data_IF_915411810087
#
_entry.id   IF_915411810087
#
_cell.length_a   1.000
_cell.length_b   1.000
_cell.length_c   1.000
_cell.angle_alpha   90.00
_cell.angle_beta   90.00
_cell.angle_gamma   90.00
#
_symmetry.space_group_name_H-M   'P 1'
#
loop_
_entity.id
_entity.type
_entity.pdbx_description
1 polymer ?
#
# COMPACT_ATOMS: atom_id res chain seq x y z
N UNK A 1 -11.90 33.01 -32.71
CA UNK A 1 -12.47 31.78 -31.56
C UNK A 1 -11.35 31.88 -30.90
N UNK A 2 -12.17 32.05 -29.53
CA UNK A 2 -10.68 32.48 -28.46
C UNK A 2 -11.18 31.22 -27.82
N UNK A 3 -9.98 30.32 -27.06
CA UNK A 3 -10.18 28.94 -26.37
C UNK A 3 -10.09 29.02 -25.46
N UNK A 4 -10.92 29.82 -24.23
CA UNK A 4 -10.70 29.42 -22.92
C UNK A 4 -10.31 28.67 -22.49
N UNK A 5 -9.32 28.34 -21.78
CA UNK A 5 -8.58 27.16 -21.30
C UNK A 5 -9.49 27.28 -20.08
N UNK A 6 -10.67 26.30 -19.56
CA UNK A 6 -11.39 26.16 -18.12
C UNK A 6 -10.24 25.24 -17.32
N UNK A 7 -9.37 26.08 -16.35
CA UNK A 7 -8.72 25.41 -15.26
C UNK A 7 -9.94 24.56 -14.45
N UNK A 8 -10.01 23.36 -14.36
CA UNK A 8 -10.20 23.13 -13.26
C UNK A 8 -9.82 23.52 -11.74
N UNK A 9 -11.32 24.08 -11.11
CA UNK A 9 -10.90 24.74 -9.36
C UNK A 9 -10.70 23.61 -8.67
N UNK A 10 -9.36 23.18 -7.94
CA UNK A 10 -8.90 22.45 -7.02
C UNK A 10 -9.86 22.29 -6.05
N UNK A 11 -9.97 21.60 -5.84
CA UNK A 11 -11.10 21.09 -4.64
C UNK A 11 -10.24 21.26 -3.16
N UNK A 12 -10.77 21.16 -2.22
CA UNK A 12 -10.21 21.15 -0.55
C UNK A 12 -8.99 19.58 -0.88
N UNK A 13 -10.10 18.59 -1.06
CA UNK A 13 -9.49 17.61 -1.00
C UNK A 13 -7.92 17.57 -1.60
N UNK A 14 -7.73 18.44 -2.69
CA UNK A 14 -6.72 18.14 -3.56
C UNK A 14 -5.12 18.71 -2.92
N UNK A 15 -5.53 19.45 -1.79
CA UNK A 15 -4.32 20.12 -0.86
C UNK A 15 -4.00 19.07 0.27
N UNK A 16 -4.79 18.05 0.24
CA UNK A 16 -4.31 17.18 1.55
C UNK A 16 -3.07 15.99 0.81
N UNK A 17 -2.00 16.64 1.62
CA UNK A 17 -1.16 15.36 1.46
C UNK A 17 -0.72 14.70 2.55
N UNK A 18 -1.02 13.32 2.15
CA UNK A 18 -0.84 12.24 2.66
C UNK A 18 0.71 11.92 3.14
N UNK A 19 1.97 12.05 2.66
CA UNK A 19 2.56 12.18 2.82
C UNK A 19 3.67 12.89 3.87
N UNK A 20 2.84 14.48 4.69
CA UNK A 20 3.12 15.25 4.99
C UNK A 20 3.73 13.87 6.71
N UNK A 21 4.77 14.82 7.48
CA UNK A 21 5.23 14.68 8.47
C UNK A 21 5.89 13.18 8.48
N UNK A 22 5.76 11.97 7.11
CA UNK A 22 6.48 10.27 6.81
C UNK A 22 7.73 11.21 7.04
N UNK A 23 8.14 12.18 6.09
CA UNK A 23 9.62 12.08 6.15
C UNK A 23 10.34 12.15 8.02
N UNK A 24 10.57 11.76 8.75
CA UNK A 24 11.11 11.84 9.90
C UNK A 24 12.41 11.35 10.28
N UNK A 25 12.96 11.37 11.91
CA UNK A 25 13.94 10.49 12.20
C UNK A 25 13.64 9.82 13.71
N UNK A 26 14.52 9.02 13.96
CA UNK A 26 13.90 8.13 15.17
C UNK A 26 13.89 8.47 15.94
N UNK A 27 14.37 9.58 16.23
CA UNK A 27 14.72 10.93 17.55
C UNK A 27 13.15 11.41 17.87
N UNK A 28 12.24 11.27 16.62
CA UNK A 28 11.00 11.95 16.63
C UNK A 28 9.98 10.95 16.27
N UNK A 29 10.14 9.55 16.69
CA UNK A 29 9.72 8.53 16.72
C UNK A 29 9.21 8.11 15.49
N UNK A 30 10.15 8.41 14.17
CA UNK A 30 10.11 8.91 12.61
C UNK A 30 8.89 9.07 12.41
N UNK A 31 7.81 10.15 12.94
CA UNK A 31 6.99 10.93 12.91
C UNK A 31 5.97 10.26 13.08
N UNK A 32 6.09 9.09 13.57
CA UNK A 32 4.85 8.03 13.60
C UNK A 32 3.48 8.37 12.66
N UNK A 33 3.75 8.90 11.29
CA UNK A 33 2.69 8.42 10.12
C UNK A 33 2.83 7.67 9.07
N UNK A 34 1.80 7.54 8.14
CA UNK A 34 1.98 7.01 6.88
C UNK A 34 1.10 7.51 5.93
N UNK A 35 1.64 7.33 4.81
CA UNK A 35 0.11 7.66 3.54
C UNK A 35 -0.81 7.01 4.15
N UNK A 36 -1.87 7.74 4.15
CA UNK A 36 -2.94 6.88 4.67
C UNK A 36 -3.71 7.09 3.54
N UNK A 37 -4.55 5.54 3.15
CA UNK A 37 -5.33 5.67 2.02
C UNK A 37 -6.73 5.18 2.38
N UNK A 38 -7.42 6.56 3.19
CA UNK A 38 -8.53 6.27 3.27
C UNK A 38 -9.74 6.70 3.13
N UNK A 39 -11.06 6.66 2.92
CA UNK A 39 -12.43 7.48 3.08
C UNK A 39 -12.32 8.48 4.78
N UNK A 40 -13.29 9.59 4.09
CA UNK A 40 -13.48 10.03 5.99
C UNK A 40 -14.48 8.89 6.95
N UNK A 41 -13.78 8.63 7.68
CA UNK A 41 -15.01 7.86 8.97
C UNK A 41 -14.88 6.49 8.35
N UNK A 42 -13.75 6.08 7.41
CA UNK A 42 -13.65 5.02 6.75
C UNK A 42 -12.78 4.21 8.37
N UNK A 43 -13.37 2.51 8.51
CA UNK A 43 -12.93 1.84 8.56
C UNK A 43 -11.49 1.05 8.54
N UNK A 44 -11.24 1.38 7.34
CA UNK A 44 -9.97 0.93 7.29
C UNK A 44 -8.75 1.67 6.15
N UNK A 45 -7.87 1.55 6.78
CA UNK A 45 -6.40 2.28 6.19
C UNK A 45 -5.57 1.52 5.42
N UNK A 46 -4.89 1.95 4.28
CA UNK A 46 -4.22 1.26 3.44
C UNK A 46 -3.22 1.85 3.50
N UNK A 47 -1.80 1.43 3.12
CA UNK A 47 -0.63 2.13 3.12
C UNK A 47 0.65 1.21 2.54
N UNK A 48 1.39 2.04 1.51
CA UNK A 48 2.61 0.99 1.46
C UNK A 48 3.67 0.17 2.60
N UNK A 49 4.02 -0.71 2.58
CA UNK A 49 4.95 -1.26 3.09
C UNK A 49 6.25 -1.02 3.12
N UNK A 50 7.09 -0.17 3.54
CA UNK A 50 8.62 0.00 3.24
C UNK A 50 9.40 -0.81 4.57
N UNK A 51 8.88 -0.82 5.74
CA UNK A 51 9.45 -1.92 6.76
C UNK A 51 9.15 -3.14 6.97
N UNK A 52 9.41 -4.00 7.52
CA UNK A 52 9.03 -5.86 7.68
C UNK A 52 7.76 -5.97 8.52
N UNK A 53 7.56 -7.08 8.51
CA UNK A 53 5.98 -7.59 9.49
C UNK A 53 6.73 -8.03 10.85
N UNK A 54 6.04 -6.92 12.01
CA UNK A 54 6.85 -7.37 12.73
C UNK A 54 7.47 -6.45 13.53
N UNK A 55 7.97 -5.41 12.26
CA UNK A 55 8.66 -3.94 12.69
C UNK A 55 7.31 -3.05 13.34
N UNK A 56 8.18 -2.34 14.35
CA UNK A 56 7.29 -1.40 14.75
C UNK A 56 6.47 -0.62 14.26
N UNK A 57 7.18 -0.16 13.21
CA UNK A 57 6.75 0.93 11.84
C UNK A 57 6.58 0.11 10.69
N UNK A 58 5.45 0.10 10.47
CA UNK A 58 5.11 -1.02 8.80
C UNK A 58 5.50 0.49 7.71
N UNK A 59 5.72 1.48 7.63
CA UNK A 59 6.45 2.55 7.18
C UNK A 59 7.35 3.44 7.75
N UNK A 60 8.31 3.58 6.64
CA UNK A 60 8.77 5.03 7.09
C UNK A 60 9.34 5.63 5.75
N UNK A 61 9.52 6.77 5.57
CA UNK A 61 9.76 7.44 4.34
C UNK A 61 11.03 7.40 3.69
N UNK A 62 12.12 7.38 4.44
CA UNK A 62 13.66 7.28 3.45
C UNK A 62 13.80 6.03 2.87
N UNK A 63 13.20 4.32 3.39
CA UNK A 63 13.59 3.11 2.39
C UNK A 63 12.92 3.84 0.58
N UNK A 64 13.72 2.93 0.17
CA UNK A 64 13.19 3.34 -1.42
C UNK A 64 12.63 1.59 -1.79
N UNK A 65 12.17 0.82 -0.98
CA UNK A 65 12.05 -0.20 -1.43
C UNK A 65 10.52 -0.38 -0.92
N UNK A 66 9.55 -0.84 -1.60
CA UNK A 66 8.17 -1.66 -1.35
C UNK A 66 8.08 -3.00 -0.82
N UNK A 67 8.14 -3.37 0.20
CA UNK A 67 7.49 -5.20 0.31
C UNK A 67 6.31 -5.28 0.26
N UNK A 68 5.28 -5.11 -0.18
CA UNK A 68 3.72 -5.02 -0.12
C UNK A 68 3.00 -3.47 0.27
N UNK A 69 1.87 -3.57 0.27
CA UNK A 69 0.39 -2.97 0.71
C UNK A 69 -0.35 -3.91 2.20
N UNK A 70 -0.08 -3.19 3.25
CA UNK A 70 -1.16 -3.52 4.29
C UNK A 70 -2.40 -2.63 4.69
N UNK A 71 -2.79 -3.43 5.06
CA UNK A 71 -4.17 -2.54 5.99
C UNK A 71 -3.77 -2.55 7.30
N UNK A 72 -4.74 -1.51 7.79
CA UNK A 72 -4.85 -1.29 9.17
C UNK A 72 -5.97 -0.62 9.27
N UNK A 73 -6.55 -0.59 10.52
CA UNK A 73 -7.52 0.24 10.97
C UNK A 73 -7.19 1.06 11.89
N UNK A 74 -6.04 1.76 12.28
CA UNK A 74 -5.35 2.45 13.10
C UNK A 74 -4.60 3.91 12.47
N UNK A 75 -5.10 4.87 12.64
CA UNK A 75 -4.24 5.94 11.71
C UNK A 75 -2.93 6.09 12.26
N UNK A 76 -2.76 5.58 13.53
CA UNK A 76 -1.36 5.46 14.18
C UNK A 76 -0.58 3.78 14.07
N UNK A 77 -0.03 3.34 13.30
CA UNK A 77 0.26 2.06 13.46
C UNK A 77 1.33 1.60 14.43
N UNK A 78 0.93 2.11 15.94
CA UNK A 78 2.50 1.42 16.80
C UNK A 78 2.19 0.27 16.99
N UNK A 79 3.81 0.00 16.74
CA UNK A 79 4.21 -1.33 17.29
C UNK A 79 3.26 -2.40 16.40
N UNK A 80 2.89 -2.46 14.94
CA UNK A 80 2.67 -3.34 14.09
C UNK A 80 1.12 -3.39 14.62
N UNK A 81 0.70 -2.59 15.63
CA UNK A 81 -1.29 -3.12 15.69
C UNK A 81 -1.84 -3.29 14.38
N UNK A 82 -2.64 -3.97 14.34
CA UNK A 82 -3.77 -4.54 13.31
C UNK A 82 -3.50 -3.99 11.60
N UNK A 83 -1.83 -4.26 11.64
CA UNK A 83 -1.56 -4.24 10.51
C UNK A 83 -1.05 -5.37 10.18
N UNK A 84 -2.00 -6.98 9.84
CA UNK A 84 -1.79 -8.62 9.81
C UNK A 84 -1.57 -9.22 8.72
N UNK A 85 -1.78 -8.55 7.99
CA UNK A 85 -1.42 -9.02 6.67
C UNK A 85 -0.79 -8.03 5.47
N UNK A 86 -0.29 -8.27 4.37
CA UNK A 86 0.32 -7.69 3.34
C UNK A 86 -0.41 -8.19 2.16
N UNK A 87 -0.55 -7.14 1.30
CA UNK A 87 -0.84 -7.96 -0.14
C UNK A 87 0.29 -7.09 -1.12
N UNK A 88 1.13 -8.26 -2.21
CA UNK A 88 2.65 -8.02 -2.95
C UNK A 88 2.29 -8.64 -4.52
N UNK A 89 2.10 -7.88 -4.99
CA UNK A 89 2.26 -8.13 -6.49
C UNK A 89 3.56 -8.25 -6.82
N UNK A 90 3.77 -9.33 -8.26
CA UNK A 90 4.91 -9.58 -8.92
C UNK A 90 5.03 -10.42 -10.05
N UNK A 91 5.90 -9.81 -10.74
CA UNK A 91 6.26 -10.93 -11.81
C UNK A 91 7.55 -11.65 -11.81
N UNK A 92 7.75 -12.60 -12.90
CA UNK A 92 9.01 -13.25 -13.39
C UNK A 92 8.65 -14.73 -12.28
N UNK A 93 9.06 -14.57 -11.22
CA UNK A 93 9.46 -15.35 -10.42
C UNK A 93 8.38 -15.00 -9.07
N UNK A 94 8.23 -16.18 -8.54
CA UNK A 94 7.47 -16.10 -7.15
C UNK A 94 8.49 -15.83 -5.91
N UNK A 95 8.59 -14.69 -5.09
CA UNK A 95 9.61 -14.71 -3.88
C UNK A 95 8.56 -14.50 -2.51
N UNK A 96 8.34 -15.48 -1.69
CA UNK A 96 7.54 -15.01 -0.60
C UNK A 96 8.28 -14.17 0.79
N UNK A 97 9.77 -14.56 0.58
CA UNK A 97 10.73 -13.78 1.62
C UNK A 97 10.44 -12.25 1.38
N UNK A 98 9.84 -11.41 2.51
CA UNK A 98 9.89 -9.65 2.62
C UNK A 98 11.02 -9.06 1.64
N UNK A 99 11.98 -9.37 1.99
CA UNK A 99 13.23 -8.54 1.43
C UNK A 99 13.72 -8.86 0.02
N UNK A 100 13.48 -10.42 -0.04
CA UNK A 100 13.55 -10.77 -1.55
C UNK A 100 12.87 -10.55 -2.60
N UNK A 101 11.22 -10.68 -2.15
CA UNK A 101 10.08 -9.68 -2.90
C UNK A 101 9.93 -8.45 -3.14
N UNK A 102 11.06 -7.67 -2.06
CA UNK A 102 11.10 -5.91 -1.76
C UNK A 102 11.21 -5.21 -3.49
N UNK A 103 10.57 -4.57 -3.98
CA UNK A 103 10.26 -3.43 -5.21
C UNK A 103 10.81 -2.25 -5.13
N UNK A 104 11.81 -1.82 -5.83
CA UNK A 104 12.27 -0.44 -5.81
C UNK A 104 10.85 0.40 -6.42
N UNK A 105 10.86 1.71 -5.54
CA UNK A 105 10.04 2.62 -6.10
C UNK A 105 10.88 4.09 -5.88
N UNK A 106 9.97 5.21 -6.20
CA UNK A 106 10.20 6.55 -6.22
C UNK A 106 9.40 7.49 -6.21
N UNK A 107 9.39 8.39 -4.85
CA UNK A 107 8.55 9.39 -4.57
C UNK A 107 8.33 10.22 -5.40
N UNK A 108 9.19 10.04 -6.92
CA UNK A 108 8.51 11.31 -7.60
C UNK A 108 7.81 10.39 -8.73
N UNK A 109 7.47 9.62 -8.52
CA UNK A 109 6.76 8.46 -9.38
C UNK A 109 5.70 7.92 -8.46
N UNK A 110 5.49 7.98 -7.04
CA UNK A 110 4.50 7.97 -6.17
C UNK A 110 3.03 8.89 -5.91
N UNK A 111 1.72 8.51 -6.34
CA UNK A 111 0.71 9.41 -6.08
C UNK A 111 0.08 8.94 -4.87
N UNK A 112 0.39 9.96 -3.87
CA UNK A 112 -1.02 9.85 -2.44
C UNK A 112 -1.51 10.50 -2.44
N UNK A 113 -2.94 10.49 -2.61
CA UNK A 113 -3.97 11.32 -2.07
C UNK A 113 -4.93 10.40 -0.95
N UNK A 114 -5.89 11.00 -0.04
CA UNK A 114 -6.69 9.97 1.19
C UNK A 114 -7.37 8.93 0.39
N UNK A 115 -8.09 9.63 -0.99
CA UNK A 115 -8.36 8.16 -1.91
C UNK A 115 -8.49 7.62 -2.73
N UNK A 116 -6.54 7.70 -3.28
CA UNK A 116 -6.09 6.65 -4.23
C UNK A 116 -4.35 6.59 -3.73
N UNK A 117 -3.89 5.84 -4.20
CA UNK A 117 -2.81 5.52 -4.41
C UNK A 117 -2.35 4.82 -5.33
N UNK A 118 -0.76 5.21 -6.42
CA UNK A 118 -0.30 4.78 -7.22
C UNK A 118 0.80 4.72 -7.14
N UNK A 119 1.71 3.72 -7.39
CA UNK A 119 2.77 3.43 -7.70
C UNK A 119 3.83 2.43 -8.64
N UNK A 120 4.91 3.07 -9.13
CA UNK A 120 5.29 1.89 -10.01
C UNK A 120 6.72 1.14 -9.12
N UNK A 121 6.24 -0.10 -9.23
CA UNK A 121 7.27 -1.02 -8.77
C UNK A 121 8.61 -1.38 -9.67
N UNK A 122 9.49 -1.01 -10.10
CA UNK A 122 10.54 -1.21 -10.67
C UNK A 122 10.95 -2.62 -11.00
N UNK A 123 11.36 -3.32 -10.06
CA UNK A 123 11.88 -4.94 -10.29
C UNK A 123 10.61 -5.79 -10.67
N UNK A 124 9.47 -5.07 -10.75
CA UNK A 124 8.13 -6.03 -11.84
C UNK A 124 8.00 -5.48 -12.42
N UNK A 125 8.27 -4.27 -13.04
CA UNK A 125 8.00 -3.45 -14.50
C UNK A 125 6.43 -3.18 -14.27
N UNK A 126 5.72 -3.40 -12.91
CA UNK A 126 4.05 -3.09 -12.67
C UNK A 126 4.26 -1.82 -12.28
N UNK A 127 2.41 -1.44 -11.95
CA UNK A 127 2.12 -0.61 -11.32
C UNK A 127 1.06 -0.85 -10.86
N UNK A 128 0.74 -0.68 -9.68
CA UNK A 128 -0.07 -1.23 -8.30
C UNK A 128 -0.95 0.07 -7.91
N UNK A 129 -2.26 0.21 -8.10
CA UNK A 129 -2.93 1.66 -7.72
C UNK A 129 -4.38 0.41 -6.45
N UNK A 130 -4.57 1.80 -5.58
CA UNK A 130 -5.14 1.57 -4.73
C UNK A 130 -6.53 2.53 -4.37
N UNK A 131 -7.55 2.24 -4.14
CA UNK A 131 -8.88 2.96 -4.07
C UNK A 131 -9.85 2.62 -2.76
N UNK A 132 -9.51 3.12 -1.94
CA UNK A 132 -10.40 2.51 -0.50
C UNK A 132 -12.20 2.82 -1.03
N UNK A 133 -12.62 1.95 -0.30
CA UNK A 133 -13.88 2.55 0.28
C UNK A 133 -14.40 2.60 1.84
N UNK A 134 -14.98 2.88 2.22
CA UNK A 134 -15.34 2.62 3.85
C UNK A 134 -14.55 1.48 4.85
N UNK A 135 -14.79 0.39 4.18
CA UNK A 135 -14.73 -1.33 4.96
C UNK A 135 -13.94 -1.76 4.02
N UNK A 136 -13.13 -1.88 2.83
CA UNK A 136 -13.07 -2.63 1.68
C UNK A 136 -11.76 -1.90 1.00
N UNK A 137 -11.16 -1.90 -0.47
CA UNK A 137 -10.51 -1.58 -1.19
C UNK A 137 -10.12 -2.45 -2.70
N UNK A 138 -10.45 -1.15 -3.53
CA UNK A 138 -10.06 -1.69 -4.81
C UNK A 138 -8.34 -1.94 -5.14
N UNK A 139 -7.97 -3.09 -5.60
CA UNK A 139 -6.68 -3.04 -6.17
C UNK A 139 -6.68 -3.06 -7.44
N UNK A 140 -6.11 -2.38 -8.31
CA UNK A 140 -5.56 -2.86 -9.90
C UNK A 140 -3.66 -3.08 -9.98
N UNK A 141 -3.67 -3.98 -10.09
CA UNK A 141 -2.28 -4.56 -10.68
C UNK A 141 -2.16 -4.60 -12.36
N UNK A 142 -1.30 -3.58 -12.77
CA UNK A 142 -0.83 -3.34 -14.40
C UNK A 142 0.58 -4.20 -14.24
N UNK A 143 0.06 -5.30 -15.03
CA UNK A 143 1.31 -6.63 -15.21
C UNK A 143 1.48 -6.12 -16.41
N UNK A 144 2.89 -6.42 -16.59
CA UNK A 144 3.53 -5.99 -18.22
C UNK A 144 3.04 -7.64 -19.30
N UNK A 145 3.04 -7.19 -20.61
CA UNK A 145 2.53 -8.57 -21.45
C UNK A 145 3.30 -9.56 -21.21
N UNK A 146 3.16 -10.45 -21.68
CA UNK A 146 3.84 -11.57 -21.49
C UNK A 146 4.70 -12.17 -20.29
N UNK A 147 4.16 -11.66 -18.77
CA UNK A 147 4.83 -12.23 -17.32
C UNK A 147 4.41 -13.32 -17.07
N UNK A 148 4.86 -13.87 -16.24
CA UNK A 148 4.06 -14.39 -15.19
C UNK A 148 3.75 -13.55 -13.85
N UNK A 149 2.41 -13.78 -13.28
CA UNK A 149 1.96 -12.96 -12.63
C UNK A 149 1.44 -13.56 -11.32
N UNK A 150 1.82 -12.86 -10.20
CA UNK A 150 1.63 -13.55 -8.59
C UNK A 150 1.29 -11.98 -7.86
N UNK A 151 0.07 -12.65 -6.63
CA UNK A 151 0.03 -11.66 -6.09
C UNK A 151 0.13 -12.96 -4.87
N UNK A 152 0.83 -12.24 -3.68
CA UNK A 152 1.35 -13.30 -2.64
C UNK A 152 0.87 -12.03 -1.71
N UNK A 153 -0.20 -13.18 -0.86
CA UNK A 153 -1.19 -12.48 0.93
C UNK A 153 0.19 -12.94 1.78
N UNK A 154 0.44 -12.40 2.20
CA UNK A 154 1.30 -12.57 3.67
C UNK A 154 0.80 -12.13 4.70
N UNK A 155 0.08 -13.69 5.62
CA UNK A 155 -0.77 -13.02 6.85
C UNK A 155 0.92 -13.68 8.04
N UNK A 156 0.35 -13.08 9.06
CA UNK A 156 1.30 -13.19 10.49
C UNK A 156 1.46 -14.59 10.34
N UNK A 157 2.64 -15.23 10.95
CA UNK A 157 3.24 -16.67 11.10
C UNK A 157 2.46 -17.06 12.15
N UNK A 158 1.77 -16.41 13.02
CA UNK A 158 1.04 -17.58 14.12
C UNK A 158 -0.32 -16.81 14.25
N UNK A 159 -1.13 -17.93 14.29
CA UNK A 159 -2.37 -17.58 14.72
C UNK A 159 -3.50 -17.25 13.13
N UNK A 160 -2.47 -17.13 12.22
CA UNK A 160 -2.96 -16.36 10.46
C UNK A 160 -3.80 -17.82 9.87
N UNK A 161 -4.55 -17.90 9.02
CA UNK A 161 -5.01 -18.85 8.58
C UNK A 161 -5.77 -18.52 6.77
N UNK A 162 -5.09 -18.56 5.70
CA UNK A 162 -5.40 -18.35 4.88
C UNK A 162 -5.87 -19.41 3.50
N UNK A 163 -6.82 -19.83 2.66
CA UNK A 163 -7.84 -20.39 2.11
C UNK A 163 -8.21 -20.03 0.53
N UNK A 164 -7.92 -20.45 -0.59
CA UNK A 164 -7.86 -20.03 -1.47
C UNK A 164 -9.04 -20.51 -1.97
N UNK A 165 -10.10 -20.24 -2.50
CA UNK A 165 -11.09 -20.92 -3.19
C UNK A 165 -11.53 -20.92 -4.75
N UNK A 166 -10.83 -21.29 -5.76
CA UNK A 166 -10.56 -21.11 -6.94
C UNK A 166 -12.04 -20.61 -8.17
N UNK A 167 -12.77 -21.82 -7.13
CA UNK A 167 -14.22 -21.59 -8.04
C UNK A 167 -15.47 -20.33 -7.61
N UNK A 168 -14.92 -19.57 -6.69
CA UNK A 168 -15.63 -18.54 -5.98
C UNK A 168 -14.48 -17.22 -6.09
N UNK A 169 -13.32 -17.76 -7.34
CA UNK A 169 -12.55 -16.36 -7.43
C UNK A 169 -11.94 -15.75 -5.99
N UNK A 170 -12.20 -16.65 -5.08
CA UNK A 170 -11.54 -15.89 -3.52
C UNK A 170 -10.39 -16.63 -2.96
N UNK A 171 -10.11 -15.37 -2.11
CA UNK A 171 -8.71 -15.72 -1.16
C UNK A 171 -9.64 -15.28 0.19
N UNK A 172 -10.16 -16.38 1.23
CA UNK A 172 -10.45 -15.84 3.04
C UNK A 172 -9.50 -16.88 3.67
N UNK A 173 -9.92 -15.35 4.93
CA UNK A 173 -8.67 -15.81 5.73
C UNK A 173 -9.05 -15.02 7.59
N UNK A 174 -8.31 -15.43 8.57
CA UNK A 174 -8.56 -14.17 9.24
C UNK A 174 -6.76 -14.46 10.27
N UNK A 175 -6.60 -13.49 10.43
CA UNK A 175 -5.60 -13.44 11.59
C UNK A 175 -5.83 -13.31 13.18
N UNK A 176 -5.15 -14.13 14.11
CA UNK A 176 -5.35 -13.68 15.67
C UNK A 176 -3.73 -12.59 16.11
#
# INVERSE_FOLDING_TARGET
>A
LGVSSVFAQKQPVDYVNPLMGTDSKISLSNGNTYPAIALPWGMNFWMPQTGKMGDGWAYTYAPDKIRGFKQTHQPSPWINDYGQFSIMPMTKQLKIDQDSRASWFSHKAEKATPYYYSVYLSEYNMTTEIAPTERCAYFRFTFPEASDAYVVVDAFDRGSYVKVIPEENKIVGYTT
#
